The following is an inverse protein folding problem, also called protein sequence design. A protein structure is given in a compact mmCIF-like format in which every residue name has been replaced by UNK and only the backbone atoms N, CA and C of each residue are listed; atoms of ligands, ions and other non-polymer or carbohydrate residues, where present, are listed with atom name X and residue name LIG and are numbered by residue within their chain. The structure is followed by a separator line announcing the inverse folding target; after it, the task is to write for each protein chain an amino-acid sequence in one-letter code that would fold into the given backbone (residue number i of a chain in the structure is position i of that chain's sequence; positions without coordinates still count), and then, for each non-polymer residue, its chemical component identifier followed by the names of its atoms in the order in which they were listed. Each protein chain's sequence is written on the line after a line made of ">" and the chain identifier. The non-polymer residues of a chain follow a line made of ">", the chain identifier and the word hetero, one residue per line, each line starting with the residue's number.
data_IF_779997024215
#
_entry.id   IF_779997024215
#
_cell.length_a   1.000
_cell.length_b   1.000
_cell.length_c   1.000
_cell.angle_alpha   90.00
_cell.angle_beta   90.00
_cell.angle_gamma   90.00
#
_symmetry.space_group_name_H-M   'P 1'
#
loop_
_entity.id
_entity.type
_entity.pdbx_description
1 polymer ?
#
# COMPACT_ATOMS: atom_id res chain seq x y z
N UNK A 1 31.31 15.71 16.48
CA UNK A 1 29.57 15.49 16.31
C UNK A 1 29.16 15.68 17.86
N UNK A 2 28.24 16.36 18.59
CA UNK A 2 27.57 16.23 19.45
C UNK A 2 27.01 14.71 19.86
N UNK A 3 26.67 14.04 21.23
CA UNK A 3 25.99 12.96 21.28
C UNK A 3 24.20 13.24 21.08
N UNK A 4 24.03 14.67 20.96
CA UNK A 4 22.44 14.73 20.47
C UNK A 4 22.31 15.03 19.15
N UNK A 5 23.19 15.77 18.26
CA UNK A 5 23.25 15.47 16.80
C UNK A 5 23.07 13.72 16.46
N UNK A 6 24.31 12.98 17.25
CA UNK A 6 24.13 11.53 16.67
C UNK A 6 22.90 10.86 16.64
N UNK A 7 22.44 11.21 18.16
CA UNK A 7 21.02 10.61 18.62
C UNK A 7 20.00 10.82 17.52
N UNK A 8 20.28 12.21 16.72
CA UNK A 8 19.08 13.28 15.79
C UNK A 8 18.75 12.63 14.69
N UNK A 9 20.31 11.69 13.99
CA UNK A 9 20.84 11.26 12.89
C UNK A 9 20.37 9.82 12.70
N UNK A 10 20.89 9.22 13.63
CA UNK A 10 20.26 7.88 14.50
C UNK A 10 18.73 7.36 14.08
N UNK A 11 18.08 8.26 14.53
CA UNK A 11 16.69 8.52 13.98
C UNK A 11 16.21 8.54 12.49
N UNK A 12 16.77 9.13 11.64
CA UNK A 12 16.66 9.04 10.16
C UNK A 12 17.07 8.29 9.40
N UNK A 13 17.70 7.11 10.20
CA UNK A 13 17.90 5.81 9.13
C UNK A 13 16.70 4.69 9.13
N UNK A 14 16.52 4.48 7.94
CA UNK A 14 15.12 3.80 7.67
C UNK A 14 14.95 2.25 8.93
N UNK A 15 13.92 1.81 8.85
CA UNK A 15 13.71 1.24 10.32
C UNK A 15 11.74 0.51 9.55
N UNK A 16 12.36 -0.91 10.03
CA UNK A 16 10.66 -1.57 10.11
C UNK A 16 10.44 -2.01 8.48
N UNK A 17 9.38 -2.72 8.20
CA UNK A 17 9.01 -3.00 7.47
C UNK A 17 7.60 -2.66 6.98
N UNK A 18 7.05 -2.16 5.84
CA UNK A 18 6.16 -2.02 5.11
C UNK A 18 5.68 -2.71 3.77
N UNK A 19 4.63 -4.19 3.88
CA UNK A 19 4.20 -5.00 3.00
C UNK A 19 3.12 -3.79 2.53
N UNK A 20 3.28 -4.07 1.07
CA UNK A 20 2.67 -3.46 0.22
C UNK A 20 1.23 -4.50 -1.03
N UNK A 21 0.40 -5.21 -0.90
CA UNK A 21 -0.32 -6.23 -1.41
C UNK A 21 -0.93 -5.24 -2.49
N UNK A 22 -1.35 -5.93 -3.54
CA UNK A 22 -1.15 -5.36 -5.23
C UNK A 22 -0.06 -4.35 -5.30
N UNK A 23 0.56 -4.49 -6.58
CA UNK A 23 1.53 -3.61 -7.07
C UNK A 23 0.64 -3.27 -8.83
N UNK A 24 -0.39 -3.11 -8.76
CA UNK A 24 -0.86 -2.17 -10.05
C UNK A 24 -0.36 -0.85 -10.14
N UNK A 25 -0.81 -0.13 -10.57
CA UNK A 25 -1.13 1.38 -11.25
C UNK A 25 -1.03 2.15 -9.61
N UNK A 26 -1.92 1.67 -8.57
CA UNK A 26 -1.74 2.59 -7.63
C UNK A 26 -0.16 2.00 -6.88
N UNK A 27 -0.64 0.48 -6.51
CA UNK A 27 0.86 -0.05 -5.83
C UNK A 27 1.93 0.75 -6.24
N UNK A 28 2.37 0.70 -7.97
CA UNK A 28 3.28 1.03 -8.35
C UNK A 28 3.77 2.19 -7.98
N UNK A 29 3.08 3.30 -7.67
CA UNK A 29 3.17 4.75 -6.79
C UNK A 29 3.43 4.70 -5.62
N UNK A 30 2.86 3.98 -4.70
CA UNK A 30 3.41 3.41 -3.64
C UNK A 30 4.47 3.65 -3.56
N UNK A 31 4.62 2.04 -4.06
CA UNK A 31 6.55 1.72 -4.06
C UNK A 31 7.65 2.39 -4.35
N UNK A 32 7.35 2.94 -5.21
CA UNK A 32 7.83 4.23 -5.91
C UNK A 32 7.71 5.72 -4.63
N UNK A 33 7.03 5.86 -4.10
CA UNK A 33 7.22 6.67 -3.07
C UNK A 33 7.65 6.20 -2.24
N UNK A 34 7.35 5.23 -1.03
CA UNK A 34 8.13 4.40 -0.48
C UNK A 34 9.84 4.45 -0.54
N UNK A 35 10.41 4.33 -1.67
CA UNK A 35 11.25 3.98 -2.30
C UNK A 35 11.94 5.21 -2.49
N UNK A 36 11.47 6.41 -2.63
CA UNK A 36 12.05 7.58 -2.65
C UNK A 36 12.12 8.37 -1.29
N UNK A 37 11.67 8.00 -0.23
CA UNK A 37 11.91 8.19 1.30
C UNK A 37 13.23 8.87 1.32
N UNK A 38 13.85 9.39 1.41
CA UNK A 38 15.17 10.09 1.39
C UNK A 38 15.97 9.87 3.18
N UNK A 39 15.41 10.00 4.17
CA UNK A 39 15.07 9.94 5.78
C UNK A 39 14.24 9.17 6.29
N UNK A 40 14.82 8.51 6.90
CA UNK A 40 13.31 7.22 7.81
C UNK A 40 13.03 6.91 6.75
N UNK A 41 11.94 6.14 7.35
CA UNK A 41 10.61 5.38 6.18
C UNK A 41 11.29 3.57 6.82
N UNK A 42 10.20 3.07 5.64
CA UNK A 42 10.75 1.50 6.03
C UNK A 42 12.22 1.21 5.86
N UNK A 43 12.94 0.35 6.24
CA UNK A 43 13.82 -0.27 5.61
C UNK A 43 13.89 -1.34 4.82
N UNK A 44 12.47 -2.04 5.14
CA UNK A 44 12.13 -3.24 4.27
C UNK A 44 10.70 -3.20 3.42
N UNK A 45 10.62 -3.25 2.10
CA UNK A 45 9.40 -3.04 1.34
C UNK A 45 9.06 -4.42 0.91
N UNK A 46 7.97 -5.46 1.45
CA UNK A 46 7.21 -6.30 0.99
C UNK A 46 6.41 -6.04 -0.45
N UNK A 47 6.75 -7.02 -1.36
CA UNK A 47 5.93 -6.28 -2.81
C UNK A 47 5.43 -7.50 -2.59
N UNK A 48 3.34 -7.57 -3.14
CA UNK A 48 3.18 -8.85 -3.33
C UNK A 48 2.33 -8.49 -4.35
N UNK A 49 2.21 -8.90 -5.67
CA UNK A 49 0.79 -9.72 -6.92
C UNK A 49 1.44 -10.32 -7.64
N UNK A 50 0.63 -11.37 -7.99
CA UNK A 50 0.66 -12.27 -8.77
C UNK A 50 0.55 -11.73 -10.43
N UNK A 51 0.51 -10.87 -10.36
CA UNK A 51 0.18 -10.30 -11.88
C UNK A 51 1.58 -10.11 -13.08
N UNK A 52 1.63 -10.42 -13.85
CA UNK A 52 2.33 -9.95 -15.08
C UNK A 52 2.48 -8.76 -16.01
N UNK A 53 3.52 -7.89 -15.91
CA UNK A 53 2.66 -6.50 -16.76
C UNK A 53 2.77 -7.01 -17.96
N UNK A 54 1.50 -6.19 -18.61
CA UNK A 54 0.90 -6.76 -20.10
C UNK A 54 1.28 -5.57 -20.51
N UNK A 55 0.57 -5.47 -22.05
CA UNK A 55 0.10 -4.00 -22.75
C UNK A 55 -0.77 -2.47 -22.29
N UNK A 56 -1.50 -3.14 -21.32
CA UNK A 56 -2.20 -2.35 -20.80
C UNK A 56 -1.45 -1.60 -19.62
N UNK A 57 -0.25 -1.73 -19.13
CA UNK A 57 0.11 -1.18 -18.00
C UNK A 57 0.85 -0.13 -18.41
N UNK A 58 0.39 0.76 -19.37
CA UNK A 58 1.25 2.17 -19.35
C UNK A 58 2.02 2.78 -18.53
N UNK A 59 2.24 2.43 -17.43
CA UNK A 59 3.12 3.25 -16.51
C UNK A 59 4.19 2.56 -16.32
N UNK A 60 4.06 1.39 -16.55
CA UNK A 60 5.22 0.41 -16.38
C UNK A 60 6.48 0.08 -17.48
N UNK A 61 5.78 0.41 -18.42
CA UNK A 61 6.22 0.59 -19.83
C UNK A 61 6.87 1.85 -19.92
N UNK A 62 6.27 2.87 -19.28
CA UNK A 62 6.87 4.17 -19.07
C UNK A 62 8.29 4.11 -18.52
N UNK A 63 7.94 3.43 -17.36
CA UNK A 63 9.46 3.64 -16.64
C UNK A 63 10.29 2.39 -16.89
N UNK A 64 10.47 1.40 -17.97
CA UNK A 64 11.25 0.95 -18.83
C UNK A 64 10.84 -0.81 -18.20
N UNK A 65 9.90 -0.66 -17.90
CA UNK A 65 9.23 -2.22 -17.61
C UNK A 65 9.09 -3.31 -18.51
N UNK A 66 9.28 -4.56 -18.94
CA UNK A 66 8.97 -5.33 -19.89
C UNK A 66 7.69 -5.78 -20.22
N UNK A 67 6.89 -6.44 -20.82
CA UNK A 67 5.61 -6.77 -20.71
C UNK A 67 6.34 -8.43 -20.34
N UNK A 68 5.47 -9.37 -19.96
CA UNK A 68 5.56 -10.39 -19.20
C UNK A 68 6.56 -10.49 -17.81
N UNK A 69 7.34 -9.42 -17.31
CA UNK A 69 7.92 -9.21 -16.54
C UNK A 69 6.54 -8.84 -14.99
N UNK A 70 6.79 -9.54 -13.55
CA UNK A 70 6.39 -9.78 -12.47
C UNK A 70 6.36 -8.30 -11.86
N UNK A 71 5.28 -8.05 -11.98
CA UNK A 71 4.82 -6.46 -11.02
C UNK A 71 5.68 -6.18 -9.74
N UNK A 72 6.02 -7.25 -8.94
CA UNK A 72 6.71 -7.13 -7.87
C UNK A 72 8.05 -7.05 -7.87
N UNK A 73 9.08 -7.59 -8.94
CA UNK A 73 10.27 -7.81 -9.25
C UNK A 73 10.26 -6.53 -10.53
N UNK A 74 9.61 -5.68 -10.80
CA UNK A 74 9.83 -4.59 -11.67
C UNK A 74 9.96 -3.31 -10.93
N UNK A 75 9.38 -3.58 -9.27
CA UNK A 75 9.23 -2.53 -8.32
C UNK A 75 10.70 -2.64 -7.27
N UNK A 76 10.99 -4.02 -7.40
CA UNK A 76 12.35 -4.30 -6.80
C UNK A 76 13.60 -3.72 -7.51
N UNK A 77 13.50 -3.87 -8.98
CA UNK A 77 14.49 -3.43 -9.86
C UNK A 77 14.64 -1.74 -10.32
N UNK A 78 13.40 -0.94 -9.66
CA UNK A 78 13.03 0.34 -8.99
C UNK A 78 14.26 0.76 -7.98
N UNK A 79 14.31 0.06 -6.91
CA UNK A 79 15.16 0.00 -6.13
C UNK A 79 16.11 -0.05 -6.01
N UNK A 80 17.10 1.27 -5.95
CA UNK A 80 18.86 1.66 -6.34
C UNK A 80 19.32 1.43 -5.54
N UNK A 81 18.32 1.49 -4.20
CA UNK A 81 19.40 1.97 -2.52
C UNK A 81 20.38 0.72 -2.34
N UNK A 82 21.35 1.00 -1.93
CA UNK A 82 22.36 -0.21 -0.65
C UNK A 82 21.26 -0.91 -0.29
N UNK A 83 21.47 -2.23 0.15
CA UNK A 83 20.78 -3.22 0.79
C UNK A 83 20.36 -2.61 2.37
N UNK A 84 21.74 -2.66 2.94
CA UNK A 84 21.82 -1.97 4.31
C UNK A 84 21.05 -0.72 5.01
N UNK A 85 20.58 -0.05 3.60
CA UNK A 85 19.85 1.36 4.07
C UNK A 85 18.54 0.93 3.44
N UNK A 86 17.92 0.45 2.34
CA UNK A 86 16.56 -0.02 2.04
C UNK A 86 16.79 -0.92 1.03
N UNK A 87 16.19 -2.24 1.49
CA UNK A 87 15.01 -3.15 0.10
C UNK A 87 14.34 -3.33 -0.21
N UNK A 88 13.76 -3.70 -1.44
CA UNK A 88 12.30 -4.46 -2.21
C UNK A 88 12.48 -5.52 -1.75
N UNK A 89 11.73 -6.90 -1.30
CA UNK A 89 11.67 -7.84 -1.22
C UNK A 89 9.95 -8.03 -2.04
N UNK A 90 10.50 -8.80 -3.07
CA UNK A 90 9.82 -9.04 -4.41
C UNK A 90 9.03 -10.60 -4.22
N UNK A 91 7.46 -10.67 -4.05
CA UNK A 91 6.31 -11.87 -3.98
C UNK A 91 5.79 -11.58 -5.09
N UNK A 92 6.26 -12.49 -5.94
CA UNK A 92 5.29 -12.53 -7.45
C UNK A 92 4.41 -13.95 -7.39
N UNK A 93 3.19 -13.55 -6.47
CA UNK A 93 2.65 -14.40 -5.97
C UNK A 93 1.24 -13.71 -5.49
N UNK A 94 0.12 -14.53 -5.39
CA UNK A 94 -1.05 -13.99 -5.13
C UNK A 94 -0.97 -14.23 -3.83
N UNK A 95 -1.75 -13.23 -2.77
CA UNK A 95 -2.18 -13.91 -1.22
C UNK A 95 -2.95 -14.95 -1.27
N UNK A 96 -2.92 -15.97 -0.66
CA UNK A 96 -4.01 -16.85 -0.13
C UNK A 96 -3.99 -17.70 1.24
N UNK A 97 -4.53 -18.23 1.64
CA UNK A 97 -4.37 -18.99 2.99
C UNK A 97 -3.50 -19.71 3.01
N UNK A 98 -2.75 -20.34 1.97
CA UNK A 98 -1.45 -20.95 2.32
C UNK A 98 0.29 -20.35 2.31
N UNK A 99 -0.27 -18.71 1.89
CA UNK A 99 0.94 -17.95 2.07
C UNK A 99 0.69 -16.56 2.72
N UNK A 100 -0.28 -16.65 3.56
CA UNK A 100 -0.12 -15.46 4.70
C UNK A 100 0.89 -14.94 5.41
N UNK A 101 1.54 -16.02 5.79
CA UNK A 101 2.77 -15.95 6.71
C UNK A 101 3.49 -15.32 6.36
N UNK A 102 3.88 -15.33 5.09
CA UNK A 102 5.00 -13.97 4.04
C UNK A 102 4.99 -12.72 4.66
N UNK A 103 3.32 -12.24 4.97
CA UNK A 103 2.99 -10.68 5.59
C UNK A 103 3.81 -10.42 6.79
N UNK A 104 4.49 -9.89 7.20
CA UNK A 104 5.86 -9.26 8.07
C UNK A 104 5.65 -7.81 8.36
N UNK A 105 4.68 -7.51 7.89
CA UNK A 105 4.70 -5.84 7.73
C UNK A 105 4.05 -5.42 9.00
N UNK A 106 4.95 -4.45 9.91
CA UNK A 106 4.79 -3.66 10.69
C UNK A 106 3.29 -2.56 10.37
N UNK A 107 3.13 -2.39 9.10
CA UNK A 107 2.41 -1.61 8.34
C UNK A 107 1.90 -2.37 6.83
N UNK A 108 0.68 -2.29 6.83
CA UNK A 108 0.37 -3.60 5.39
C UNK A 108 -0.52 -2.64 5.01
N UNK A 109 0.00 -2.64 3.38
CA UNK A 109 -0.88 -1.45 2.45
C UNK A 109 -1.66 -2.31 1.46
N UNK A 110 -2.96 -2.60 1.55
CA UNK A 110 -3.83 -3.24 0.77
C UNK A 110 -4.53 -2.83 -0.37
N UNK A 111 -3.89 -2.69 -1.61
CA UNK A 111 -4.54 -1.89 -2.60
C UNK A 111 -4.86 -2.94 -4.11
N UNK A 112 -5.63 -4.42 -3.68
CA UNK A 112 -6.00 -5.06 -4.69
C UNK A 112 -7.21 -4.64 -5.45
N UNK A 113 -7.75 -4.75 -6.38
CA UNK A 113 -8.76 -3.84 -7.46
C UNK A 113 -9.95 -5.64 -7.50
N UNK A 114 -10.93 -4.84 -7.14
CA UNK A 114 -11.93 -6.03 -7.51
C UNK A 114 -13.01 -6.11 -6.14
N UNK A 115 -14.03 -5.94 -6.52
CA UNK A 115 -15.03 -6.51 -5.62
C UNK A 115 -14.91 -7.86 -4.72
N UNK A 116 -14.40 -9.00 -5.78
CA UNK A 116 -14.01 -10.25 -5.45
C UNK A 116 -12.97 -10.24 -4.81
N UNK A 117 -12.10 -9.51 -4.40
CA UNK A 117 -10.95 -9.16 -3.55
C UNK A 117 -11.24 -9.05 -1.93
N UNK A 118 -12.40 -8.47 -1.78
CA UNK A 118 -12.71 -8.54 -0.06
C UNK A 118 -12.31 -9.19 0.60
N UNK A 119 -12.96 -10.72 0.21
CA UNK A 119 -12.74 -11.60 1.47
C UNK A 119 -10.65 -11.54 1.20
N UNK A 120 -10.37 -11.48 0.46
CA UNK A 120 -8.94 -11.42 0.74
C UNK A 120 -8.44 -10.97 1.66
N UNK A 121 -8.69 -9.32 1.08
CA UNK A 121 -8.63 -8.04 1.71
C UNK A 121 -8.49 -8.37 3.36
N UNK A 122 -10.28 -8.73 3.70
CA UNK A 122 -10.35 -9.15 5.08
C UNK A 122 -9.42 -10.14 5.76
N UNK A 123 -8.89 -11.34 4.83
CA UNK A 123 -8.26 -12.39 5.42
C UNK A 123 -6.85 -11.57 5.97
N UNK A 124 -5.89 -10.49 5.03
CA UNK A 124 -5.17 -9.91 5.28
C UNK A 124 -5.18 -9.43 6.64
N UNK A 125 -6.16 -8.86 6.69
CA UNK A 125 -5.80 -7.39 7.67
C UNK A 125 -6.09 -8.16 8.96
N UNK A 126 -6.93 -9.10 8.96
CA UNK A 126 -7.09 -10.59 10.37
C UNK A 126 -5.84 -10.67 10.31
N UNK A 127 -5.22 -11.50 9.65
CA UNK A 127 -3.69 -11.57 10.00
C UNK A 127 -2.66 -10.85 10.34
N UNK A 128 -2.74 -9.28 9.87
CA UNK A 128 -2.19 -8.76 10.21
C UNK A 128 -2.30 -7.69 11.77
N UNK A 129 -3.68 -7.83 11.67
CA UNK A 129 -3.83 -7.35 13.15
C UNK A 129 -3.56 -8.46 14.72
N UNK A 130 -3.61 -9.97 14.06
CA UNK A 130 -2.72 -10.83 15.15
C UNK A 130 -1.77 -10.57 15.13
N UNK A 131 -0.60 -10.15 14.52
CA UNK A 131 0.25 -9.96 14.40
C UNK A 131 0.82 -8.45 15.07
N UNK A 132 -0.42 -7.34 15.55
CA UNK A 132 0.49 -6.22 16.16
C UNK A 132 0.35 -5.26 15.00
N UNK A 133 -0.60 -5.60 13.55
CA UNK A 133 0.04 -4.76 12.54
C UNK A 133 -0.74 -3.76 12.49
N UNK A 134 -0.42 -2.51 11.65
CA UNK A 134 -1.43 -1.41 11.64
C UNK A 134 -2.04 -1.92 10.20
N UNK A 135 -3.37 -1.38 9.38
CA UNK A 135 -3.50 -2.24 8.11
C UNK A 135 -4.36 -0.57 7.33
N UNK A 136 -3.78 -0.47 6.10
CA UNK A 136 -4.34 0.74 5.40
C UNK A 136 -5.09 -0.11 3.93
N UNK A 137 -5.88 0.33 3.55
CA UNK A 137 -6.80 0.30 2.46
C UNK A 137 -7.25 0.85 1.65
N UNK A 138 -7.83 0.73 0.76
CA UNK A 138 -9.07 1.50 -0.33
C UNK A 138 -10.15 0.92 -0.50
N UNK A 139 -11.35 1.89 -0.94
CA UNK A 139 -12.63 1.34 -1.17
C UNK A 139 -13.65 2.56 -1.82
N UNK A 140 -13.21 2.37 -3.10
CA UNK A 140 -14.01 2.95 -4.02
C UNK A 140 -13.06 3.87 -4.53
N UNK A 141 -12.12 4.03 -5.95
CA UNK A 141 -11.15 4.92 -5.86
C UNK A 141 -11.35 5.43 -7.52
N UNK A 142 -11.71 6.03 -7.68
CA UNK A 142 -12.69 6.75 -9.16
C UNK A 142 -12.18 8.48 -9.05
N UNK A 143 -12.53 9.10 -10.47
CA UNK A 143 -12.47 10.37 -9.86
C UNK A 143 -11.46 11.17 -11.23
N UNK A 144 -11.62 12.30 -11.65
CA UNK A 144 -10.77 13.21 -12.49
C UNK A 144 -9.41 13.48 -11.77
N UNK A 145 -9.73 13.75 -10.61
CA UNK A 145 -8.00 13.89 -9.93
C UNK A 145 -8.52 15.42 -8.94
N UNK A 146 -9.54 15.50 -8.60
CA UNK A 146 -10.15 16.59 -8.21
C UNK A 146 -10.94 17.02 -6.96
N UNK A 147 -11.22 15.18 -6.40
CA UNK A 147 -11.99 14.41 -5.32
C UNK A 147 -11.49 15.06 -4.22
N UNK A 148 -12.48 15.09 -3.31
CA UNK A 148 -11.54 14.89 -1.84
C UNK A 148 -11.30 13.68 -1.38
N UNK A 149 -10.61 13.45 -1.10
CA UNK A 149 -9.71 12.35 -0.87
C UNK A 149 -10.15 12.19 0.96
N UNK A 150 -10.90 11.18 1.09
CA UNK A 150 -11.32 10.37 2.57
C UNK A 150 -10.14 9.50 3.36
N UNK A 151 -9.92 9.74 4.18
CA UNK A 151 -9.06 8.60 5.25
C UNK A 151 -9.20 8.86 6.44
N UNK A 152 -10.14 7.88 6.80
CA UNK A 152 -10.21 7.56 8.19
C UNK A 152 -10.18 5.88 8.42
N UNK A 153 -10.59 5.65 9.81
CA UNK A 153 -10.53 4.22 10.25
C UNK A 153 -12.01 4.18 9.70
N UNK A 154 -12.10 2.53 9.42
CA UNK A 154 -13.32 2.02 8.78
C UNK A 154 -14.36 1.96 9.45
N UNK A 155 -14.51 1.97 10.80
CA UNK A 155 -15.67 2.63 11.74
C UNK A 155 -16.08 4.08 11.90
N UNK A 156 -15.34 4.74 11.44
CA UNK A 156 -16.22 6.08 11.16
C UNK A 156 -16.55 5.97 9.52
N UNK A 157 -16.97 5.23 8.83
CA UNK A 157 -17.43 5.49 8.04
C UNK A 157 -19.30 4.71 8.05
N UNK A 158 -19.94 5.48 7.19
CA UNK A 158 -21.32 4.78 7.23
C UNK A 158 -21.55 3.93 6.02
N UNK A 159 -23.06 3.19 5.92
CA UNK A 159 -22.89 1.99 5.18
C UNK A 159 -23.27 2.11 3.46
N UNK A 160 -22.95 3.78 3.36
CA UNK A 160 -23.00 4.32 1.60
C UNK A 160 -22.08 3.72 1.31
N UNK A 161 -20.96 2.94 1.50
CA UNK A 161 -19.78 2.77 0.32
C UNK A 161 -19.83 1.43 0.40
N UNK A 162 -20.39 0.16 -0.90
CA UNK A 162 -20.14 -0.98 -0.39
C UNK A 162 -18.87 -1.95 -0.13
N UNK A 163 -18.42 -1.12 -0.27
CA UNK A 163 -16.43 -1.93 -0.01
C UNK A 163 -16.58 -1.98 1.32
N UNK A 164 -17.10 -1.03 2.20
CA UNK A 164 -17.00 -0.40 4.06
C UNK A 164 -17.79 -1.77 4.55
N UNK A 165 -19.18 -1.76 3.81
CA UNK A 165 -20.30 -2.61 4.61
C UNK A 165 -19.46 -4.21 4.27
N UNK A 166 -18.97 -4.58 2.72
CA UNK A 166 -18.45 -5.81 2.93
C UNK A 166 -17.53 -6.22 3.73
N UNK A 167 -16.70 -5.08 3.97
CA UNK A 167 -15.16 -5.43 5.16
C UNK A 167 -16.02 -6.06 5.72
N UNK A 168 -16.73 -4.58 6.47
CA UNK A 168 -17.66 -5.12 8.02
C UNK A 168 -18.53 -6.10 7.94
N UNK A 169 -19.22 -6.31 6.87
CA UNK A 169 -19.45 -8.13 6.84
C UNK A 169 -18.79 -9.17 7.34
N UNK A 170 -17.84 -9.30 6.82
CA UNK A 170 -16.57 -10.15 7.17
C UNK A 170 -15.88 -9.57 8.12
N UNK A 171 -16.23 -9.06 8.83
CA UNK A 171 -15.81 -9.04 10.31
C UNK A 171 -14.73 -7.90 10.87
N UNK A 172 -14.87 -6.74 9.79
CA UNK A 172 -13.40 -5.73 9.86
C UNK A 172 -14.33 -4.48 9.98
N UNK A 173 -14.23 -3.97 11.58
CA UNK A 173 -15.12 -3.34 12.11
C UNK A 173 -14.13 -2.03 12.56
N UNK A 174 -13.25 -1.99 13.19
CA UNK A 174 -12.02 -1.09 13.43
C UNK A 174 -10.65 -0.96 13.14
N UNK A 175 -9.31 -0.39 13.32
CA UNK A 175 -8.60 -0.63 12.97
C UNK A 175 -8.08 -0.81 12.05
N UNK A 176 -8.30 -0.77 10.89
CA UNK A 176 -8.26 -0.61 9.54
C UNK A 176 -8.56 0.84 9.05
N UNK A 177 -7.41 1.63 7.99
CA UNK A 177 -7.67 2.69 7.28
C UNK A 177 -8.35 2.86 6.48
N UNK A 178 -9.12 3.35 5.94
CA UNK A 178 -9.86 3.32 4.63
C UNK A 178 -9.62 4.63 3.95
N UNK A 179 -8.85 4.38 2.69
CA UNK A 179 -8.87 5.50 1.90
C UNK A 179 -10.24 5.47 0.63
N UNK A 180 -10.83 6.69 0.40
CA UNK A 180 -11.81 6.60 -0.59
C UNK A 180 -12.09 8.51 -1.39
N UNK A 181 -12.28 8.15 -2.41
CA UNK A 181 -12.25 9.47 -3.02
C UNK A 181 -14.15 9.44 -3.41
N UNK A 182 -15.15 8.86 -1.70
CA UNK A 182 -16.27 8.82 -2.24
C UNK A 182 -16.93 8.31 -3.65
N UNK A 183 -16.44 8.28 -4.48
CA UNK A 183 -16.54 7.78 -5.67
C UNK A 183 -16.46 6.61 -6.55
N UNK A 184 -17.34 5.54 -6.48
CA UNK A 184 -17.89 4.43 -7.12
C UNK A 184 -18.45 3.82 -8.42
N UNK A 185 -18.06 2.68 -8.44
CA UNK A 185 -17.89 1.68 -10.64
C UNK A 185 -19.40 2.56 -10.66
N UNK A 186 -20.61 2.92 -9.73
CA UNK A 186 -21.73 3.70 -10.62
C UNK A 186 -22.13 4.92 -11.14
N UNK A 187 -20.59 5.31 -10.65
CA UNK A 187 -20.89 6.88 -11.10
C UNK A 187 -20.34 6.92 -12.32
N UNK A 188 -19.68 6.07 -12.82
CA UNK A 188 -19.01 6.20 -14.07
C UNK A 188 -18.12 7.04 -14.43
N UNK A 189 -17.21 7.09 -13.37
CA UNK A 189 -16.15 8.17 -13.40
C UNK A 189 -14.87 7.08 -13.74
N UNK A 190 -13.94 8.06 -14.49
CA UNK A 190 -12.72 7.37 -15.17
C UNK A 190 -11.51 7.46 -13.92
N UNK A 191 -10.65 6.52 -13.70
CA UNK A 191 -9.64 6.33 -13.03
C UNK A 191 -8.68 7.22 -13.47
N UNK A 192 -8.21 8.60 -13.23
CA UNK A 192 -6.99 9.10 -14.40
C UNK A 192 -5.76 8.88 -13.02
N UNK A 193 -4.46 9.58 -13.83
CA UNK A 193 -3.41 9.16 -12.96
C UNK A 193 -3.16 10.53 -12.09
N UNK A 194 -3.49 11.41 -11.91
CA UNK A 194 -4.32 12.34 -11.20
C UNK A 194 -4.43 11.63 -9.89
N UNK A 195 -5.56 11.33 -9.93
CA UNK A 195 -6.49 10.53 -9.11
C UNK A 195 -5.16 9.19 -8.07
N UNK A 196 -4.90 8.46 -8.79
CA UNK A 196 -3.81 7.88 -8.21
C UNK A 196 -2.38 8.13 -7.84
N UNK A 197 -2.04 9.46 -7.98
CA UNK A 197 -1.16 10.26 -7.76
C UNK A 197 -1.49 10.47 -6.05
N UNK A 198 -2.49 11.41 -6.49
CA UNK A 198 -3.43 11.82 -4.82
C UNK A 198 -3.25 11.15 -3.72
N UNK A 199 -3.79 9.86 -4.36
CA UNK A 199 -4.09 8.53 -3.04
C UNK A 199 -2.79 8.01 -3.28
N UNK A 200 -1.90 7.64 -4.35
CA UNK A 200 -0.64 7.07 -3.27
C UNK A 200 0.07 7.89 -2.58
N UNK A 201 0.00 9.34 -2.64
CA UNK A 201 0.70 10.08 -1.75
C UNK A 201 -0.34 10.38 -0.24
N UNK A 202 -1.47 9.92 -0.28
CA UNK A 202 -2.16 10.18 1.08
C UNK A 202 -1.98 8.81 1.93
N UNK A 203 -1.93 7.53 1.03
CA UNK A 203 -1.46 6.36 1.69
C UNK A 203 -0.24 6.14 2.42
N UNK A 204 0.65 7.00 1.12
CA UNK A 204 2.46 6.91 1.84
C UNK A 204 2.48 7.43 2.84
N UNK A 205 1.76 9.02 2.87
CA UNK A 205 1.98 10.03 4.38
C UNK A 205 1.57 8.99 5.43
N UNK A 206 0.30 8.29 5.47
CA UNK A 206 -0.44 7.80 6.57
C UNK A 206 0.40 6.45 6.65
N UNK A 207 1.16 5.72 5.72
CA UNK A 207 1.69 4.21 6.21
C UNK A 207 3.20 4.72 6.73
N UNK A 208 3.52 6.07 6.58
CA UNK A 208 4.97 6.49 7.14
C UNK A 208 4.52 6.82 8.44
N UNK A 209 3.69 7.49 8.73
CA UNK A 209 3.03 7.73 10.33
C UNK A 209 3.11 6.99 11.27
N UNK A 210 2.24 5.94 10.69
CA UNK A 210 1.94 4.33 11.56
C UNK A 210 3.18 3.77 11.50
N UNK A 211 4.28 3.64 10.66
CA UNK A 211 5.56 3.08 10.94
C UNK A 211 6.29 3.57 12.33
N UNK A 212 6.06 5.12 11.37
CA UNK A 212 7.09 6.05 13.14
C UNK A 212 6.60 5.49 14.15
N UNK A 213 5.14 5.87 14.17
CA UNK A 213 4.69 5.88 15.52
C UNK A 213 5.15 4.49 16.28
N UNK A 214 5.08 3.52 15.78
CA UNK A 214 5.93 1.92 16.15
C UNK A 214 7.65 2.27 16.74
N UNK A 215 8.35 3.11 16.04
CA UNK A 215 9.96 3.06 16.41
C UNK A 215 10.05 4.67 17.38
N UNK A 216 8.84 5.39 17.29
CA UNK A 216 9.31 6.32 18.65
C UNK A 216 8.76 5.73 19.69
#
# INVERSE_FOLDING_TARGET
>A
MSDEIQKMEDKQVPQGRIDLVGCGRLGLRIGINLIQVHRGGPKVIGAFDGQKIDGGDVIFTMLGAEPGQNKPDFLKQLCTHDENFRNVESYPEYISDENLDMLKGDVVIIVIAGGNTIPTAAKIIKHAHKRGATTIGTAGIFGFGNENIEIKDISEYDDSNPAVEELRAQGITENHLVLTTNKLIRDNEPVTPYTLDEVAKTITINALKLLKDKYD
#
